data_IF_482001014724
#
_entry.id   IF_482001014724
#
_cell.length_a   1.000
_cell.length_b   1.000
_cell.length_c   1.000
_cell.angle_alpha   90.00
_cell.angle_beta   90.00
_cell.angle_gamma   90.00
#
_symmetry.space_group_name_H-M   'P 1'
#
loop_
_entity.id
_entity.type
_entity.pdbx_description
1 polymer ?
#
# COMPACT_ATOMS: atom_id res chain seq x y z
N UNK A 1 -69.47 -39.90 -53.11
CA UNK A 1 -68.15 -39.13 -53.58
C UNK A 1 -68.54 -38.05 -52.81
N UNK A 2 -69.51 -37.28 -52.25
CA UNK A 2 -69.02 -36.17 -51.68
C UNK A 2 -68.20 -36.67 -50.18
N UNK A 3 -69.09 -37.53 -49.53
CA UNK A 3 -68.30 -38.03 -47.90
C UNK A 3 -67.00 -37.59 -47.83
N UNK A 4 -65.53 -38.44 -48.88
CA UNK A 4 -64.73 -38.69 -48.92
C UNK A 4 -63.82 -37.20 -49.08
N UNK A 5 -64.50 -36.46 -49.51
CA UNK A 5 -64.12 -34.88 -49.83
C UNK A 5 -64.34 -34.30 -48.90
N UNK A 6 -65.30 -34.25 -48.25
CA UNK A 6 -65.14 -33.60 -47.08
C UNK A 6 -64.29 -33.89 -45.72
N UNK A 7 -63.80 -35.57 -45.83
CA UNK A 7 -62.91 -35.62 -44.90
C UNK A 7 -61.38 -35.43 -45.02
N UNK A 8 -61.53 -35.24 -46.53
CA UNK A 8 -59.87 -34.91 -47.19
C UNK A 8 -59.37 -33.55 -46.68
N UNK A 9 -60.71 -32.64 -46.90
CA UNK A 9 -60.56 -30.91 -46.44
C UNK A 9 -60.47 -31.02 -45.08
N UNK A 10 -61.20 -31.67 -44.54
CA UNK A 10 -61.26 -31.82 -42.50
C UNK A 10 -59.82 -32.29 -41.89
N UNK A 11 -59.14 -32.95 -42.88
CA UNK A 11 -57.88 -33.46 -42.49
C UNK A 11 -56.66 -32.63 -42.88
N UNK A 12 -56.50 -31.75 -43.96
CA UNK A 12 -56.07 -30.57 -44.41
C UNK A 12 -56.01 -29.32 -43.54
N UNK A 13 -57.14 -29.01 -42.97
CA UNK A 13 -57.51 -27.92 -42.20
C UNK A 13 -56.99 -27.99 -40.56
N UNK A 14 -56.74 -29.42 -40.03
CA UNK A 14 -56.59 -30.01 -38.78
C UNK A 14 -54.66 -29.58 -38.90
N UNK A 15 -54.31 -30.45 -39.79
CA UNK A 15 -53.04 -30.14 -40.66
C UNK A 15 -52.46 -28.80 -40.40
N UNK A 16 -52.91 -27.84 -40.97
CA UNK A 16 -52.95 -26.30 -41.40
C UNK A 16 -52.62 -25.95 -39.29
N UNK A 17 -53.89 -26.16 -38.74
CA UNK A 17 -54.07 -26.09 -37.48
C UNK A 17 -52.84 -26.00 -36.56
N UNK A 18 -52.35 -27.48 -36.93
CA UNK A 18 -51.41 -27.86 -35.64
C UNK A 18 -49.80 -27.09 -36.24
N UNK A 19 -49.64 -26.93 -38.08
CA UNK A 19 -48.05 -25.96 -37.78
C UNK A 19 -48.47 -25.01 -36.77
N UNK A 20 -49.50 -23.97 -37.70
CA UNK A 20 -49.73 -22.47 -37.17
C UNK A 20 -49.50 -22.44 -35.61
N UNK A 21 -50.09 -23.57 -34.64
CA UNK A 21 -50.00 -23.98 -33.14
C UNK A 21 -48.53 -24.25 -32.88
N UNK A 22 -47.76 -25.09 -33.77
CA UNK A 22 -46.25 -25.23 -33.68
C UNK A 22 -45.67 -24.20 -33.65
N UNK A 23 -45.78 -23.33 -34.51
CA UNK A 23 -44.68 -21.81 -34.97
C UNK A 23 -45.23 -21.07 -34.00
N UNK A 24 -46.50 -21.26 -33.27
CA UNK A 24 -46.81 -19.66 -32.24
C UNK A 24 -46.15 -20.42 -31.13
N UNK A 25 -46.15 -21.71 -30.70
CA UNK A 25 -45.24 -22.08 -29.52
C UNK A 25 -43.69 -22.06 -29.54
N UNK A 26 -43.03 -22.30 -30.99
CA UNK A 26 -41.84 -22.34 -31.13
C UNK A 26 -41.09 -20.79 -31.11
N UNK A 27 -42.01 -19.74 -31.24
CA UNK A 27 -41.89 -18.49 -31.26
C UNK A 27 -41.72 -17.76 -30.02
N UNK A 28 -42.38 -18.19 -29.25
CA UNK A 28 -43.09 -17.82 -27.66
C UNK A 28 -41.63 -18.89 -27.33
N UNK A 29 -41.09 -19.72 -27.50
CA UNK A 29 -40.17 -20.52 -27.26
C UNK A 29 -38.68 -19.83 -27.17
N UNK A 30 -38.74 -19.08 -28.48
CA UNK A 30 -37.74 -17.96 -28.76
C UNK A 30 -37.38 -16.78 -27.99
N UNK A 31 -38.98 -16.24 -27.77
CA UNK A 31 -38.98 -15.10 -26.80
C UNK A 31 -38.58 -15.21 -25.51
N UNK A 32 -38.89 -16.39 -24.95
CA UNK A 32 -38.60 -16.46 -23.62
C UNK A 32 -37.10 -16.93 -23.37
N UNK A 33 -36.85 -17.78 -24.08
CA UNK A 33 -35.52 -17.81 -24.15
C UNK A 33 -34.51 -16.89 -24.36
N UNK A 34 -35.08 -15.82 -25.44
CA UNK A 34 -34.53 -14.25 -25.18
C UNK A 34 -34.84 -13.77 -23.68
N UNK A 35 -35.69 -13.63 -23.59
CA UNK A 35 -35.41 -12.83 -21.87
C UNK A 35 -34.64 -13.77 -20.91
N UNK A 36 -34.79 -14.81 -21.05
CA UNK A 36 -33.80 -15.66 -20.03
C UNK A 36 -32.14 -14.91 -20.27
N UNK A 37 -32.06 -15.03 -21.35
CA UNK A 37 -30.74 -15.07 -22.31
C UNK A 37 -30.18 -13.10 -21.51
N UNK A 38 -31.20 -12.69 -21.81
CA UNK A 38 -31.20 -11.10 -21.28
C UNK A 38 -30.94 -10.87 -19.73
N UNK A 39 -32.00 -11.82 -19.02
CA UNK A 39 -31.57 -11.21 -17.45
C UNK A 39 -30.37 -11.74 -16.70
N UNK A 40 -29.76 -13.23 -17.78
CA UNK A 40 -28.56 -13.24 -17.47
C UNK A 40 -27.47 -13.11 -17.45
N UNK A 41 -27.50 -12.22 -18.42
CA UNK A 41 -26.46 -11.06 -19.30
C UNK A 41 -26.74 -9.94 -17.97
N UNK A 42 -27.69 -9.24 -17.64
CA UNK A 42 -27.83 -8.24 -16.55
C UNK A 42 -27.33 -8.47 -15.37
N UNK A 43 -27.72 -10.20 -14.83
CA UNK A 43 -26.88 -10.54 -13.61
C UNK A 43 -25.88 -10.96 -13.69
N UNK A 44 -24.87 -11.32 -14.41
CA UNK A 44 -24.03 -10.99 -14.55
C UNK A 44 -23.27 -9.93 -14.71
N UNK A 45 -23.79 -8.56 -15.45
CA UNK A 45 -23.31 -7.08 -15.44
C UNK A 45 -23.32 -7.17 -14.01
N UNK A 46 -24.40 -6.70 -13.10
CA UNK A 46 -24.95 -6.53 -11.97
C UNK A 46 -23.62 -7.18 -10.90
N UNK A 47 -23.33 -8.20 -10.94
CA UNK A 47 -22.48 -8.89 -10.56
C UNK A 47 -21.45 -8.75 -10.79
N UNK A 48 -20.52 -8.31 -11.58
CA UNK A 48 -19.54 -7.73 -12.73
C UNK A 48 -19.04 -6.60 -11.69
N UNK A 49 -20.41 -5.76 -12.39
CA UNK A 49 -20.02 -4.22 -11.25
C UNK A 49 -19.93 -4.56 -9.93
N UNK A 50 -20.70 -4.97 -8.94
CA UNK A 50 -20.91 -6.00 -7.62
C UNK A 50 -19.46 -5.76 -7.02
N UNK A 51 -18.62 -6.57 -7.95
CA UNK A 51 -17.01 -7.20 -7.99
C UNK A 51 -16.10 -6.02 -7.86
N UNK A 52 -16.40 -5.37 -8.88
CA UNK A 52 -15.29 -4.03 -9.33
C UNK A 52 -15.24 -2.55 -8.18
N UNK A 53 -16.35 -2.51 -7.44
CA UNK A 53 -16.88 -1.70 -6.21
C UNK A 53 -16.14 -2.17 -4.25
N UNK A 54 -15.59 -3.40 -4.68
CA UNK A 54 -14.73 -3.73 -3.79
C UNK A 54 -13.39 -3.73 -3.64
N UNK A 55 -12.72 -2.86 -4.56
CA UNK A 55 -11.70 -3.15 -4.90
C UNK A 55 -11.25 -1.77 -4.09
N UNK A 56 -11.00 -1.39 -2.79
CA UNK A 56 -10.83 -0.57 -2.12
C UNK A 56 -9.53 -0.54 -2.25
N UNK A 57 -8.79 0.41 -2.76
CA UNK A 57 -7.68 1.27 -2.30
C UNK A 57 -6.89 0.32 -1.51
N UNK A 58 -5.56 -0.13 -1.19
CA UNK A 58 -4.79 -0.69 0.16
C UNK A 58 -4.15 0.20 0.68
N UNK A 59 -5.11 0.73 1.63
CA UNK A 59 -4.48 2.27 2.65
C UNK A 59 -3.67 1.47 3.39
N UNK A 60 -2.39 0.91 3.44
CA UNK A 60 -1.17 0.58 3.77
C UNK A 60 -1.88 0.83 5.10
N UNK A 61 -2.21 0.05 6.20
CA UNK A 61 -2.38 0.57 7.43
C UNK A 61 -0.90 1.36 8.17
N UNK A 62 -1.33 2.40 8.26
CA UNK A 62 -0.61 3.50 9.24
C UNK A 62 -0.03 2.55 10.45
N UNK A 63 0.97 2.42 11.20
CA UNK A 63 2.02 1.92 11.86
C UNK A 63 1.19 2.41 13.35
N UNK A 64 1.09 2.01 14.44
CA UNK A 64 0.41 2.09 15.56
C UNK A 64 1.07 2.73 16.27
N UNK A 65 2.61 2.34 16.47
CA UNK A 65 3.64 2.96 17.59
C UNK A 65 3.87 4.24 16.78
N UNK A 66 3.83 4.49 15.26
CA UNK A 66 3.98 5.65 14.46
C UNK A 66 2.91 6.56 14.80
N UNK A 67 1.77 6.61 14.97
CA UNK A 67 0.38 7.41 15.73
C UNK A 67 0.52 7.67 17.12
N UNK A 68 0.90 6.09 17.95
CA UNK A 68 0.60 6.26 19.23
C UNK A 68 1.61 7.18 20.22
N UNK A 69 3.01 7.04 19.51
CA UNK A 69 4.43 7.34 20.15
C UNK A 69 5.17 8.48 19.38
N UNK A 70 5.25 8.20 17.89
CA UNK A 70 5.48 9.68 17.46
C UNK A 70 4.88 10.68 16.98
N UNK A 71 3.44 10.08 17.73
CA UNK A 71 2.70 11.78 17.28
C UNK A 71 2.36 11.82 16.07
N UNK A 72 2.33 11.52 15.00
CA UNK A 72 2.05 11.41 13.39
C UNK A 72 0.46 11.03 13.03
N UNK A 73 -0.10 12.21 12.94
CA UNK A 73 -1.76 11.16 12.55
C UNK A 73 -1.90 12.39 11.15
N UNK A 74 -1.53 13.15 11.23
CA UNK A 74 -1.12 14.26 9.61
C UNK A 74 0.22 14.51 9.61
N UNK A 75 0.54 14.66 8.48
CA UNK A 75 2.00 15.35 7.69
C UNK A 75 2.86 16.28 8.37
N UNK A 76 4.09 15.31 8.94
CA UNK A 76 4.63 16.36 9.92
C UNK A 76 6.23 17.17 8.79
N UNK A 77 6.07 18.33 9.14
CA UNK A 77 7.41 19.12 8.42
C UNK A 77 8.82 18.06 9.48
N UNK A 78 9.84 17.93 8.73
CA UNK A 78 11.11 17.40 9.26
C UNK A 78 12.33 18.53 8.62
N UNK A 79 13.45 18.86 9.55
CA UNK A 79 14.40 19.71 8.79
C UNK A 79 15.34 18.87 8.09
N UNK A 80 15.17 19.56 6.96
CA UNK A 80 15.96 18.82 5.69
C UNK A 80 17.42 18.91 5.53
N UNK A 81 17.83 20.12 6.42
CA UNK A 81 19.63 20.69 6.12
C UNK A 81 20.26 21.03 6.66
N UNK A 82 19.48 21.65 7.85
CA UNK A 82 19.71 22.26 9.09
C UNK A 82 19.58 24.31 8.83
N UNK A 83 19.28 24.74 7.71
CA UNK A 83 19.32 26.23 7.15
C UNK A 83 17.90 26.41 7.52
N UNK A 84 16.83 25.77 7.96
CA UNK A 84 15.06 26.08 7.91
C UNK A 84 14.62 25.51 6.88
N UNK A 85 15.36 24.80 5.66
CA UNK A 85 14.09 24.40 5.10
C UNK A 85 13.59 23.11 5.37
N UNK A 86 12.37 22.66 5.34
CA UNK A 86 11.74 21.49 6.14
C UNK A 86 11.04 20.04 4.13
N UNK A 87 10.83 18.97 4.75
CA UNK A 87 10.56 18.19 4.07
C UNK A 87 9.02 17.71 4.91
N UNK A 88 8.17 17.27 3.91
CA UNK A 88 6.33 16.64 4.70
C UNK A 88 6.86 15.25 4.80
N UNK A 89 6.31 14.53 5.72
CA UNK A 89 6.46 13.53 5.93
C UNK A 89 4.77 12.91 6.72
N UNK A 90 4.26 11.67 6.00
CA UNK A 90 3.04 11.35 6.26
C UNK A 90 3.35 10.43 7.30
N UNK A 91 2.39 10.21 7.69
CA UNK A 91 2.21 8.55 9.02
C UNK A 91 2.39 7.77 8.13
N UNK A 92 2.28 7.35 7.11
CA UNK A 92 2.62 6.09 6.45
C UNK A 92 3.78 6.37 5.80
N UNK A 93 4.61 7.21 5.40
CA UNK A 93 6.25 7.18 5.19
C UNK A 93 7.17 7.41 6.38
N UNK A 94 6.54 7.63 7.68
CA UNK A 94 6.93 7.15 8.93
C UNK A 94 6.94 5.40 9.36
N UNK A 95 5.68 4.89 8.86
CA UNK A 95 5.41 3.34 8.91
C UNK A 95 6.22 2.52 8.45
N UNK A 96 6.74 2.86 7.19
CA UNK A 96 8.23 2.27 5.58
C UNK A 96 9.25 2.85 6.60
N UNK A 97 9.47 3.44 6.88
CA UNK A 97 10.57 4.10 7.47
C UNK A 97 10.66 3.38 8.60
N UNK A 98 10.09 3.14 9.49
CA UNK A 98 10.19 1.89 10.68
C UNK A 98 10.20 0.30 10.29
N UNK A 99 9.60 0.35 9.42
CA UNK A 99 9.83 -1.48 8.65
C UNK A 99 11.01 -1.36 8.25
N UNK A 100 11.68 -0.43 7.47
CA UNK A 100 13.33 -0.25 7.04
C UNK A 100 14.39 -0.94 7.89
N UNK A 101 13.84 0.55 9.12
CA UNK A 101 14.43 0.14 10.49
C UNK A 101 15.09 -0.72 11.52
N UNK A 102 13.66 -1.69 11.01
CA UNK A 102 13.15 -2.71 11.49
C UNK A 102 13.88 -4.08 10.68
N UNK A 103 13.78 -3.89 9.70
CA UNK A 103 14.64 -4.83 9.12
C UNK A 103 16.20 -4.81 8.79
N UNK A 104 16.92 -3.89 9.37
CA UNK A 104 18.01 -3.32 8.44
C UNK A 104 19.31 -2.97 10.31
N UNK A 105 17.87 -2.42 10.82
CA UNK A 105 19.23 -1.66 11.68
C UNK A 105 19.03 -1.94 13.20
N UNK A 106 18.07 -2.33 13.74
CA UNK A 106 17.57 -2.83 14.62
C UNK A 106 18.92 -3.98 15.51
N UNK A 107 19.07 -4.20 14.93
CA UNK A 107 20.01 -5.47 15.55
C UNK A 107 20.76 -4.50 16.35
N UNK A 108 21.44 -3.53 16.06
CA UNK A 108 22.77 -2.62 16.41
C UNK A 108 21.70 -1.38 17.15
N UNK A 109 20.25 -0.99 16.77
CA UNK A 109 20.27 0.08 16.83
C UNK A 109 18.83 0.31 17.82
N UNK A 110 18.85 -1.12 18.67
CA UNK A 110 17.38 -1.27 19.09
C UNK A 110 16.83 0.21 20.26
N UNK A 111 15.91 0.45 20.00
CA UNK A 111 15.15 1.99 21.20
C UNK A 111 16.00 2.94 20.61
N UNK A 112 16.94 2.76 19.89
CA UNK A 112 17.80 3.93 19.28
C UNK A 112 19.32 4.10 20.18
N UNK A 113 19.21 2.89 20.35
CA UNK A 113 20.70 2.76 21.04
C UNK A 113 21.79 2.47 20.14
N UNK A 114 22.95 2.42 20.02
CA UNK A 114 24.24 1.79 19.61
C UNK A 114 24.76 0.84 20.38
N UNK A 115 24.30 -0.67 20.01
CA UNK A 115 24.96 -1.86 20.91
C UNK A 115 26.50 -2.09 21.03
N UNK A 116 27.00 -1.77 19.70
CA UNK A 116 28.71 -1.95 19.75
C UNK A 116 29.27 -0.28 19.94
N UNK A 117 28.81 0.95 20.42
CA UNK A 117 29.84 2.07 20.76
C UNK A 117 28.31 2.74 21.68
N UNK A 118 28.03 2.66 22.85
CA UNK A 118 26.59 3.21 23.37
C UNK A 118 26.92 4.37 23.86
N UNK A 119 28.34 5.21 23.41
CA UNK A 119 28.49 6.73 23.80
C UNK A 119 27.98 7.51 22.47
N UNK A 120 27.75 6.66 21.61
CA UNK A 120 27.05 7.51 19.50
C UNK A 120 25.51 6.43 19.51
N UNK A 121 24.74 6.77 20.47
CA UNK A 121 23.41 6.66 20.34
C UNK A 121 22.74 7.22 19.17
N UNK A 122 21.60 6.71 18.87
CA UNK A 122 20.78 7.59 17.87
C UNK A 122 19.96 8.61 18.75
N UNK A 123 20.25 9.25 19.91
CA UNK A 123 19.57 10.08 20.70
C UNK A 123 19.82 11.35 19.96
N UNK A 124 18.63 12.43 19.86
CA UNK A 124 18.56 13.68 19.07
C UNK A 124 19.59 14.31 19.69
N UNK A 125 20.38 14.80 20.73
CA UNK A 125 21.58 15.36 21.15
C UNK A 125 22.67 15.26 20.75
N UNK A 126 22.63 13.36 20.29
CA UNK A 126 24.04 12.84 19.97
C UNK A 126 24.34 12.81 18.73
N UNK A 127 23.27 12.89 17.63
CA UNK A 127 23.07 13.52 16.71
C UNK A 127 23.23 14.37 15.89
N UNK A 128 22.96 15.57 16.94
CA UNK A 128 23.51 16.76 16.47
C UNK A 128 24.52 17.44 17.08
N UNK A 129 25.24 16.63 17.44
CA UNK A 129 26.62 16.77 18.30
C UNK A 129 27.83 16.23 17.16
N UNK A 130 27.38 15.63 16.01
CA UNK A 130 28.38 14.63 15.21
C UNK A 130 28.56 15.36 14.29
N UNK A 131 29.55 15.49 13.54
CA UNK A 131 30.35 16.34 12.44
C UNK A 131 30.66 15.47 10.92
N UNK A 132 29.52 15.78 10.48
CA UNK A 132 28.89 17.41 10.16
C UNK A 132 27.98 16.41 11.05
N UNK A 133 26.71 17.66 11.59
CA UNK A 133 25.60 16.78 12.20
C UNK A 133 23.97 16.27 11.74
N UNK A 134 23.96 15.07 12.42
CA UNK A 134 23.26 14.14 11.59
C UNK A 134 21.59 14.19 12.07
N UNK A 135 21.34 15.32 12.60
CA UNK A 135 19.76 16.07 12.94
C UNK A 135 18.96 15.99 11.97
N UNK A 136 19.63 16.27 11.11
CA UNK A 136 18.49 16.23 9.39
C UNK A 136 18.42 15.26 8.78
N UNK A 137 17.45 15.35 7.94
CA UNK A 137 17.14 14.31 6.59
C UNK A 137 18.58 14.31 5.79
N UNK A 138 18.89 15.31 5.36
CA UNK A 138 20.12 15.18 4.43
C UNK A 138 21.56 14.66 5.04
N UNK A 139 21.39 14.96 6.65
CA UNK A 139 22.72 14.53 7.17
C UNK A 139 22.76 12.84 7.33
N UNK A 140 21.79 13.19 7.74
CA UNK A 140 21.44 11.35 8.20
C UNK A 140 21.60 10.23 6.51
N UNK A 141 20.65 11.08 6.08
CA UNK A 141 20.83 9.88 4.29
C UNK A 141 22.43 9.74 4.12
N UNK A 142 23.08 11.70 3.78
CA UNK A 142 24.37 11.47 3.64
C UNK A 142 25.38 10.69 4.71
N UNK A 143 25.29 10.65 5.68
CA UNK A 143 25.66 9.46 6.81
C UNK A 143 25.22 8.30 6.62
N UNK A 144 24.46 7.40 6.15
CA UNK A 144 24.11 6.22 5.44
C UNK A 144 24.34 6.13 4.25
N UNK A 145 24.96 7.00 3.26
CA UNK A 145 25.18 6.94 2.36
C UNK A 145 27.06 6.60 2.01
N UNK A 146 27.59 7.10 3.08
CA UNK A 146 29.32 6.66 2.83
C UNK A 146 29.10 7.15 4.91
N UNK A 147 29.05 6.12 5.49
CA UNK A 147 29.23 6.37 7.22
C UNK A 147 30.47 6.85 7.66
N UNK A 148 30.60 7.64 8.15
CA UNK A 148 31.82 8.17 8.82
C UNK A 148 31.91 8.17 10.71
N UNK A 149 33.22 8.00 11.18
CA UNK A 149 33.70 8.25 12.37
C UNK A 149 32.70 9.71 13.17
N UNK A 150 32.91 10.02 14.29
CA UNK A 150 31.68 10.85 14.97
C UNK A 150 31.91 12.74 15.05
N UNK A 151 32.89 12.27 14.78
CA UNK A 151 34.04 13.61 14.42
C UNK A 151 34.35 13.74 12.86
N UNK A 152 34.02 12.94 12.30
CA UNK A 152 33.81 13.10 10.29
C UNK A 152 35.18 12.92 9.95
N UNK A 153 36.37 12.15 10.60
CA UNK A 153 37.40 12.11 10.15
C UNK A 153 37.69 11.09 9.63
N UNK A 154 37.27 9.63 9.49
CA UNK A 154 37.87 8.51 8.74
C UNK A 154 36.34 7.73 8.61
N UNK A 155 35.82 6.97 7.74
CA UNK A 155 35.34 5.91 7.42
C UNK A 155 35.03 5.24 8.55
N UNK A 156 33.76 4.50 8.68
CA UNK A 156 33.56 3.78 9.85
C UNK A 156 32.72 2.86 8.97
N UNK A 157 33.32 1.86 9.82
CA UNK A 157 32.74 0.05 9.45
C UNK A 157 32.31 -0.46 10.41
N UNK A 158 32.22 0.32 10.89
CA UNK A 158 30.64 -0.23 12.57
C UNK A 158 29.49 0.31 11.89
N UNK A 159 29.03 0.88 11.14
CA UNK A 159 27.99 1.37 10.83
C UNK A 159 27.40 0.49 9.44
N UNK A 160 26.24 -0.03 8.91
CA UNK A 160 26.38 -0.17 7.62
C UNK A 160 26.33 0.72 6.65
N UNK A 161 26.54 0.00 5.60
CA UNK A 161 26.62 1.37 4.32
C UNK A 161 25.18 0.91 3.45
N UNK A 162 24.23 1.86 2.80
CA UNK A 162 22.93 1.94 2.42
C UNK A 162 23.60 2.44 0.82
N UNK A 163 23.85 1.81 0.40
CA UNK A 163 23.95 2.31 -1.20
C UNK A 163 22.57 2.65 -2.09
N UNK A 164 22.66 3.53 -3.14
CA UNK A 164 21.48 4.26 -3.60
C UNK A 164 20.81 2.66 -4.42
N UNK A 165 21.77 2.32 -5.18
CA UNK A 165 21.22 0.75 -5.90
C UNK A 165 20.69 -0.29 -4.43
N UNK A 166 20.70 0.04 -3.49
CA UNK A 166 20.14 -1.35 -2.33
C UNK A 166 18.46 -0.62 -2.04
N UNK A 167 18.71 0.85 -1.73
CA UNK A 167 17.72 1.78 -1.22
C UNK A 167 17.49 3.05 -1.96
N UNK A 168 16.44 3.00 -2.60
CA UNK A 168 16.44 4.50 -3.61
C UNK A 168 15.97 5.56 -2.80
N UNK A 169 16.25 6.98 -2.80
CA UNK A 169 16.02 8.01 -2.17
C UNK A 169 15.02 8.38 -1.35
N UNK A 170 13.63 8.10 -2.03
CA UNK A 170 12.33 8.18 -1.33
C UNK A 170 12.54 7.02 -0.40
N UNK A 171 13.03 6.09 -0.41
CA UNK A 171 12.80 5.02 0.60
C UNK A 171 13.84 5.34 1.89
N UNK A 172 15.13 5.99 2.11
CA UNK A 172 16.31 6.13 2.70
C UNK A 172 15.41 7.50 3.05
N UNK A 173 15.07 8.42 2.40
CA UNK A 173 14.29 9.56 3.40
C UNK A 173 13.69 9.10 3.91
N UNK A 174 12.51 7.87 4.16
CA UNK A 174 11.65 7.21 4.79
C UNK A 174 12.41 6.89 5.95
N UNK A 175 13.25 6.33 5.85
CA UNK A 175 13.99 5.82 7.24
C UNK A 175 14.46 6.56 8.11
N UNK A 176 15.13 7.71 7.45
CA UNK A 176 15.94 8.86 8.18
C UNK A 176 14.81 9.64 9.19
N UNK A 177 13.69 9.96 7.83
CA UNK A 177 12.51 10.39 9.30
C UNK A 177 11.98 9.85 10.25
N UNK A 178 11.72 8.51 10.09
CA UNK A 178 11.47 7.62 11.19
C UNK A 178 12.48 7.94 12.36
N UNK A 179 13.42 8.00 12.25
CA UNK A 179 14.76 7.64 13.20
C UNK A 179 14.98 9.18 13.85
N UNK A 180 14.64 10.40 12.87
CA UNK A 180 14.54 11.60 13.42
C UNK A 180 13.81 11.82 14.35
N UNK A 181 12.09 11.56 13.72
CA UNK A 181 11.62 11.86 13.98
C UNK A 181 10.68 10.62 15.82
N UNK A 182 11.44 9.46 15.65
CA UNK A 182 11.60 8.69 17.47
C UNK A 182 12.52 9.70 17.66
N UNK A 183 13.47 10.18 17.48
CA UNK A 183 14.51 10.90 18.12
C UNK A 183 13.91 12.15 19.11
N UNK A 184 13.00 12.76 18.20
CA UNK A 184 12.43 14.10 18.62
C UNK A 184 10.91 13.64 19.63
N UNK A 185 10.66 12.54 19.67
CA UNK A 185 9.50 12.22 20.33
C UNK A 185 8.79 11.31 21.06
N UNK A 186 9.87 9.79 20.62
CA UNK A 186 9.32 8.31 21.43
C UNK A 186 10.12 7.97 22.65
N UNK A 187 9.23 8.09 23.38
CA UNK A 187 9.73 7.79 25.19
C UNK A 187 11.21 6.96 24.81
N UNK A 188 12.24 7.07 25.77
CA UNK A 188 13.40 6.65 26.20
C UNK A 188 14.40 6.04 24.70
N UNK A 189 13.85 6.87 23.49
CA UNK A 189 14.74 6.85 22.72
C UNK A 189 16.34 7.33 22.83
N UNK A 190 17.15 6.44 22.32
CA UNK A 190 18.59 6.63 22.87
C UNK A 190 19.16 6.64 24.19
N UNK A 191 17.69 6.95 25.27
CA UNK A 191 18.74 6.72 26.41
C UNK A 191 19.33 5.24 26.94
N UNK A 192 20.62 5.51 27.22
CA UNK A 192 21.13 3.76 28.40
C UNK A 192 20.55 3.56 29.21
N UNK A 193 19.53 4.49 29.74
CA UNK A 193 18.96 4.29 31.27
C UNK A 193 17.82 3.23 30.89
N UNK A 194 17.51 2.50 30.97
CA UNK A 194 16.30 1.14 30.89
C UNK A 194 15.85 0.83 32.14
#
# INVERSE_FOLDING_TARGET
>A
MLHRLLFSIRSLVQEGRSEESFERKLFKLFELAGYFCRAALVVVLVVCLGVLTIASPAQAAVDNYVRRYLKVTEPIALDLDGQGQTKQFSAEDLSKGKELFEAHCLNCHVGGATLPNPTESLALTTLAGATPPRNTINGLVEFLRQPMTYDGTEESFWCRQVPESWMPQAQIENLAAFVLRAAQKAPGWGSDRF
#
